data_IF_825722909250
#
_entry.id   IF_825722909250
#
_cell.length_a   1.000
_cell.length_b   1.000
_cell.length_c   1.000
_cell.angle_alpha   90.00
_cell.angle_beta   90.00
_cell.angle_gamma   90.00
#
_symmetry.space_group_name_H-M   'P 1'
#
loop_
_entity.id
_entity.type
_entity.pdbx_description
1 polymer ?
#
# COMPACT_ATOMS: atom_id res chain seq x y z
N UNK A 1 -58.72 51.71 -3.43
CA UNK A 1 -57.53 50.42 -3.40
C UNK A 1 -57.25 50.36 -5.03
N UNK A 2 -56.01 51.01 -5.11
CA UNK A 2 -55.49 50.51 -6.40
C UNK A 2 -54.17 49.29 -6.64
N UNK A 3 -54.39 48.29 -6.89
CA UNK A 3 -53.31 47.42 -6.94
C UNK A 3 -52.33 47.09 -8.05
N UNK A 4 -51.29 47.66 -7.26
CA UNK A 4 -50.57 47.82 -8.73
C UNK A 4 -49.42 46.25 -8.94
N UNK A 5 -49.45 46.19 -10.29
CA UNK A 5 -48.78 44.99 -10.70
C UNK A 5 -47.39 45.50 -10.79
N UNK A 6 -46.35 44.35 -10.71
CA UNK A 6 -45.00 44.54 -10.26
C UNK A 6 -44.05 44.42 -11.45
N UNK A 7 -44.83 44.66 -12.59
CA UNK A 7 -44.58 44.72 -14.18
C UNK A 7 -44.38 45.44 -15.11
N UNK A 8 -45.41 46.55 -14.68
CA UNK A 8 -45.93 48.00 -15.64
C UNK A 8 -44.68 48.73 -15.79
N UNK A 9 -44.49 48.91 -16.60
CA UNK A 9 -43.25 50.01 -17.31
C UNK A 9 -43.79 51.57 -16.85
N UNK A 10 -42.99 52.01 -16.21
CA UNK A 10 -43.44 53.90 -15.43
C UNK A 10 -43.01 54.43 -16.93
N UNK A 11 -43.87 55.28 -17.51
CA UNK A 11 -43.30 55.98 -18.51
C UNK A 11 -42.33 57.43 -18.27
N UNK A 12 -41.22 57.42 -18.30
CA UNK A 12 -40.31 58.38 -17.62
C UNK A 12 -38.67 58.24 -17.22
N UNK A 13 -38.40 57.10 -17.81
CA UNK A 13 -36.46 56.64 -17.66
C UNK A 13 -36.00 57.33 -18.49
N UNK A 14 -35.08 58.50 -18.72
CA UNK A 14 -33.87 58.97 -19.76
C UNK A 14 -33.21 57.66 -20.16
N UNK A 15 -32.71 56.85 -20.65
CA UNK A 15 -32.09 56.36 -21.09
C UNK A 15 -30.72 56.27 -20.88
N UNK A 16 -30.03 55.48 -19.61
CA UNK A 16 -28.53 55.99 -19.55
C UNK A 16 -27.58 55.55 -19.99
N UNK A 17 -26.69 56.34 -20.30
CA UNK A 17 -25.65 55.98 -21.57
C UNK A 17 -24.76 54.17 -20.81
N UNK A 18 -25.50 53.69 -21.87
CA UNK A 18 -25.11 51.66 -22.23
C UNK A 18 -23.20 51.99 -22.16
N UNK A 19 -22.76 52.68 -20.96
CA UNK A 19 -21.32 51.72 -20.64
C UNK A 19 -21.11 50.37 -20.31
N UNK A 20 -20.84 49.47 -21.20
CA UNK A 20 -20.25 48.09 -20.74
C UNK A 20 -18.58 48.30 -20.62
N UNK A 21 -19.00 48.73 -18.88
CA UNK A 21 -17.88 48.34 -18.05
C UNK A 21 -18.07 46.93 -17.58
N UNK A 22 -17.19 46.15 -18.34
CA UNK A 22 -16.80 44.70 -18.15
C UNK A 22 -16.07 44.55 -16.57
N UNK A 23 -16.78 44.81 -15.52
CA UNK A 23 -16.03 44.30 -14.51
C UNK A 23 -15.41 43.04 -14.34
N UNK A 24 -14.24 42.89 -14.38
CA UNK A 24 -13.85 41.51 -14.23
C UNK A 24 -14.60 40.49 -13.36
N UNK A 25 -15.01 39.33 -14.19
CA UNK A 25 -15.67 38.16 -13.84
C UNK A 25 -14.87 37.45 -12.78
N UNK A 26 -15.38 37.47 -11.50
CA UNK A 26 -14.64 36.33 -10.55
C UNK A 26 -14.43 35.31 -11.49
N UNK A 27 -13.49 35.27 -11.70
CA UNK A 27 -13.17 33.36 -12.03
C UNK A 27 -12.97 33.35 -10.57
N UNK A 28 -13.19 32.12 -9.91
CA UNK A 28 -12.84 31.35 -9.12
C UNK A 28 -12.38 30.66 -9.69
N UNK A 29 -10.56 30.43 -9.75
CA UNK A 29 -9.66 29.57 -9.80
C UNK A 29 -10.13 29.17 -8.58
N UNK A 30 -10.85 27.76 -8.50
CA UNK A 30 -10.37 27.10 -8.11
C UNK A 30 -8.54 26.52 -8.14
N UNK A 31 -7.81 27.06 -7.16
CA UNK A 31 -6.91 26.25 -6.91
C UNK A 31 -7.09 24.80 -6.79
N UNK A 32 -6.99 23.80 -8.09
CA UNK A 32 -6.42 22.71 -8.00
C UNK A 32 -5.39 22.35 -7.34
N UNK A 33 -5.76 21.83 -6.29
CA UNK A 33 -4.79 21.78 -5.08
C UNK A 33 -4.01 20.55 -5.82
N UNK A 34 -2.44 21.18 -6.05
CA UNK A 34 -1.46 20.60 -5.87
C UNK A 34 -1.84 18.96 -6.42
N UNK A 35 -1.28 18.63 -7.41
CA UNK A 35 -1.21 17.14 -7.20
C UNK A 35 -0.30 16.32 -6.33
N UNK A 36 -0.80 16.32 -5.10
CA UNK A 36 -0.01 15.82 -4.24
C UNK A 36 0.14 14.45 -4.66
N UNK A 37 1.10 13.70 -5.54
CA UNK A 37 1.67 12.26 -5.62
C UNK A 37 2.68 11.91 -4.50
N UNK A 38 1.82 10.43 -4.01
CA UNK A 38 2.40 9.76 -2.84
C UNK A 38 3.43 9.60 -3.53
N UNK A 39 4.92 9.63 -2.93
CA UNK A 39 5.85 9.18 -3.56
C UNK A 39 6.11 7.59 -4.18
N UNK A 40 6.44 6.83 -5.14
CA UNK A 40 6.53 5.63 -5.51
C UNK A 40 7.06 4.65 -4.58
N UNK A 41 7.69 5.03 -3.55
CA UNK A 41 8.20 4.41 -2.47
C UNK A 41 6.82 3.66 -1.54
N UNK A 42 7.99 2.22 -1.15
CA UNK A 42 7.31 1.43 -0.34
C UNK A 42 7.33 2.11 1.04
N UNK A 43 7.78 2.98 1.80
CA UNK A 43 7.42 3.85 2.68
C UNK A 43 6.30 4.57 2.50
N UNK A 44 6.00 5.44 1.98
CA UNK A 44 5.01 6.45 1.30
C UNK A 44 4.06 5.69 1.08
N UNK A 45 3.99 4.76 0.27
CA UNK A 45 2.89 3.61 -0.19
C UNK A 45 2.04 2.86 1.06
N UNK A 46 2.84 2.37 1.58
CA UNK A 46 2.50 1.71 2.86
C UNK A 46 1.65 2.51 3.99
N UNK A 47 2.13 3.52 4.23
CA UNK A 47 2.25 4.72 5.08
C UNK A 47 0.04 5.45 4.75
N UNK A 48 0.41 5.66 3.32
CA UNK A 48 -0.77 6.49 2.73
C UNK A 48 -1.39 5.54 2.90
N UNK A 49 -1.59 4.24 1.61
CA UNK A 49 -2.43 3.26 1.25
C UNK A 49 -2.75 2.39 2.42
N UNK A 50 -2.08 1.90 2.89
CA UNK A 50 -2.27 0.64 4.19
C UNK A 50 -2.49 1.10 5.24
N UNK A 51 -1.66 2.18 5.45
CA UNK A 51 -1.62 2.69 7.35
C UNK A 51 -3.07 3.34 7.76
N UNK A 52 -3.39 4.80 6.35
CA UNK A 52 -4.35 5.31 6.52
C UNK A 52 -6.00 5.09 6.05
N UNK A 53 -5.50 4.07 4.99
CA UNK A 53 -6.82 3.51 4.13
C UNK A 53 -7.42 2.44 5.09
N UNK A 54 -8.57 2.15 5.56
CA UNK A 54 -9.21 1.19 6.12
C UNK A 54 -9.71 0.20 5.27
N UNK A 55 -9.92 0.38 3.93
CA UNK A 55 -10.61 -0.46 2.79
C UNK A 55 -9.40 -1.50 2.58
N UNK A 56 -8.41 -0.30 1.93
CA UNK A 56 -6.58 -1.15 1.90
C UNK A 56 -6.13 -2.10 2.85
N UNK A 57 -6.28 -1.32 4.08
CA UNK A 57 -5.85 -2.15 5.38
C UNK A 57 -6.47 -3.11 5.60
N UNK A 58 -8.30 -3.48 5.32
CA UNK A 58 -8.80 -4.62 5.68
C UNK A 58 -8.69 -5.60 4.46
N UNK A 59 -8.40 -5.10 2.98
CA UNK A 59 -8.36 -6.02 1.72
C UNK A 59 -6.59 -6.85 2.03
N UNK A 60 -5.96 -6.10 2.45
CA UNK A 60 -4.63 -6.69 2.98
C UNK A 60 -4.74 -7.19 3.96
N UNK A 61 -5.10 -7.39 4.89
CA UNK A 61 -5.00 -8.18 6.22
C UNK A 61 -6.17 -9.55 5.67
N UNK A 62 -7.10 -9.64 5.10
CA UNK A 62 -8.00 -10.05 4.58
C UNK A 62 -7.64 -11.27 4.00
N UNK A 63 -6.45 -10.98 2.69
CA UNK A 63 -5.75 -11.88 2.14
C UNK A 63 -4.48 -12.59 2.70
N UNK A 64 -3.61 -11.72 3.44
CA UNK A 64 -2.92 -11.92 3.94
C UNK A 64 -3.11 -13.34 5.19
N UNK A 65 -4.39 -13.61 6.16
CA UNK A 65 -4.35 -14.01 7.25
C UNK A 65 -4.94 -15.29 6.69
N UNK A 66 -6.09 -14.97 5.61
CA UNK A 66 -6.67 -16.25 4.95
C UNK A 66 -5.60 -17.14 4.44
N UNK A 67 -4.14 -16.80 3.61
CA UNK A 67 -3.51 -17.73 2.93
C UNK A 67 -2.40 -18.03 3.93
N UNK A 68 -2.36 -17.17 5.38
CA UNK A 68 -1.29 -17.51 6.38
C UNK A 68 -2.06 -18.88 7.26
N UNK A 69 -3.34 -18.84 6.86
CA UNK A 69 -4.36 -20.15 7.35
C UNK A 69 -4.13 -21.16 6.90
N UNK A 70 -3.77 -21.30 5.65
CA UNK A 70 -3.70 -22.72 4.99
C UNK A 70 -2.01 -23.69 5.66
N UNK A 71 -2.68 -24.70 5.84
CA UNK A 71 -1.92 -25.84 6.58
C UNK A 71 -0.28 -26.11 5.23
N UNK A 72 0.92 -26.28 5.48
CA UNK A 72 1.32 -26.86 4.85
C UNK A 72 2.19 -28.09 4.97
N UNK A 73 1.89 -29.29 3.92
CA UNK A 73 1.92 -30.63 3.35
C UNK A 73 3.55 -30.55 3.42
N UNK A 74 4.10 -31.34 3.21
CA UNK A 74 5.66 -31.77 2.68
C UNK A 74 5.49 -33.05 2.08
N UNK A 75 6.10 -33.61 0.82
CA UNK A 75 5.87 -34.71 -0.04
C UNK A 75 6.99 -34.90 -0.20
N UNK A 76 7.77 -36.35 -0.71
CA UNK A 76 8.79 -36.52 -0.97
C UNK A 76 8.33 -37.64 -1.80
N UNK A 77 8.42 -37.27 -3.15
CA UNK A 77 7.71 -38.34 -4.07
C UNK A 77 5.99 -38.05 -4.24
N UNK A 78 5.70 -39.47 -4.10
CA UNK A 78 4.08 -39.80 -3.67
C UNK A 78 3.70 -39.79 -2.08
N UNK A 79 4.80 -39.73 -1.19
CA UNK A 79 4.79 -39.96 0.30
C UNK A 79 5.04 -38.47 0.96
N UNK A 80 3.65 -38.84 1.73
CA UNK A 80 3.80 -37.60 2.57
C UNK A 80 4.35 -37.71 4.02
N UNK A 81 4.79 -37.18 4.26
CA UNK A 81 6.10 -36.63 5.56
C UNK A 81 5.90 -35.57 6.32
N UNK A 82 5.06 -36.21 7.77
CA UNK A 82 3.95 -35.36 8.36
C UNK A 82 4.87 -35.11 10.29
N UNK A 83 5.97 -35.63 9.66
CA UNK A 83 7.02 -35.45 10.41
C UNK A 83 8.33 -34.95 10.04
N UNK A 84 8.72 -33.65 10.05
CA UNK A 84 9.95 -33.12 9.17
C UNK A 84 10.52 -31.97 10.21
N UNK A 85 11.97 -31.64 10.34
CA UNK A 85 12.45 -30.73 10.98
C UNK A 85 11.79 -29.57 9.68
N UNK A 86 11.71 -29.82 8.82
CA UNK A 86 10.89 -28.23 7.70
C UNK A 86 9.49 -27.98 8.15
N UNK A 87 8.79 -29.14 8.61
CA UNK A 87 7.61 -28.58 9.02
C UNK A 87 7.50 -27.89 10.40
N UNK A 88 8.79 -28.45 11.26
CA UNK A 88 8.98 -27.64 12.29
C UNK A 88 9.58 -26.41 12.81
N UNK A 89 10.46 -25.81 11.32
CA UNK A 89 10.75 -24.70 11.23
C UNK A 89 9.64 -23.85 10.81
N UNK A 90 8.97 -24.17 9.62
CA UNK A 90 7.82 -23.33 9.14
C UNK A 90 6.78 -23.39 10.32
N UNK A 91 6.39 -24.15 11.29
CA UNK A 91 5.61 -23.93 12.35
C UNK A 91 6.05 -22.97 13.16
N UNK A 92 7.49 -22.83 13.63
CA UNK A 92 8.05 -21.85 14.73
C UNK A 92 9.17 -21.49 13.99
N UNK A 93 9.33 -20.64 12.58
CA UNK A 93 10.52 -19.53 12.26
C UNK A 93 11.48 -19.15 12.65
N UNK A 94 11.10 -18.66 14.23
CA UNK A 94 11.81 -17.92 15.31
C UNK A 94 11.27 -18.23 16.74
N UNK A 95 12.42 -17.50 17.23
CA UNK A 95 11.86 -17.57 18.78
C UNK A 95 10.86 -16.46 18.75
N UNK A 96 10.66 -15.43 17.96
CA UNK A 96 9.48 -14.49 18.41
C UNK A 96 8.38 -14.56 17.64
N UNK A 97 7.96 -15.61 17.03
CA UNK A 97 6.70 -15.73 15.93
C UNK A 97 6.72 -17.06 16.12
N UNK A 98 4.91 -17.21 15.46
CA UNK A 98 4.51 -18.47 15.28
C UNK A 98 4.47 -18.68 13.72
N UNK A 99 4.26 -19.70 13.36
CA UNK A 99 4.82 -20.05 11.69
C UNK A 99 2.95 -19.11 10.95
N UNK A 100 2.12 -18.95 11.58
CA UNK A 100 0.81 -18.29 11.15
C UNK A 100 1.48 -16.54 11.14
N UNK A 101 1.75 -16.01 11.74
CA UNK A 101 2.08 -14.50 12.04
C UNK A 101 2.98 -14.29 11.57
N UNK A 102 4.25 -15.26 11.47
CA UNK A 102 5.31 -14.91 10.41
C UNK A 102 5.45 -14.98 8.91
N UNK A 103 3.92 -16.31 8.34
CA UNK A 103 3.26 -16.08 6.97
C UNK A 103 2.78 -14.79 6.75
N UNK A 104 1.67 -14.79 7.87
CA UNK A 104 1.06 -13.18 7.29
C UNK A 104 1.61 -11.95 7.39
N UNK A 105 2.98 -11.55 8.45
CA UNK A 105 3.92 -10.85 7.56
C UNK A 105 4.65 -11.10 6.26
N UNK A 106 5.20 -12.04 5.83
CA UNK A 106 5.53 -12.43 4.59
C UNK A 106 4.44 -12.28 3.76
N UNK A 107 3.66 -12.62 3.84
CA UNK A 107 2.17 -12.02 2.24
C UNK A 107 1.79 -10.46 2.28
N UNK A 108 1.93 -10.07 3.30
CA UNK A 108 1.69 -8.37 4.05
C UNK A 108 2.96 -7.74 3.26
N UNK A 109 4.46 -8.22 3.19
CA UNK A 109 5.39 -7.81 2.43
C UNK A 109 5.09 -7.96 0.94
N UNK A 110 5.18 -9.27 0.70
CA UNK A 110 4.52 -9.13 -1.22
C UNK A 110 3.42 -8.30 -1.20
N UNK A 111 2.25 -8.29 -0.68
CA UNK A 111 1.24 -7.18 -1.11
C UNK A 111 1.52 -5.85 -1.31
N UNK A 112 2.30 -5.58 0.20
CA UNK A 112 2.99 -3.98 -0.01
C UNK A 112 3.52 -3.55 -0.76
N UNK A 113 4.73 -4.57 -0.69
CA UNK A 113 5.80 -4.08 -1.49
C UNK A 113 6.23 -4.96 -2.99
N UNK A 114 5.49 -6.13 -3.52
CA UNK A 114 5.94 -6.98 -4.26
C UNK A 114 6.63 -7.53 -4.06
N UNK A 115 7.35 -7.47 -2.87
CA UNK A 115 8.50 -8.46 -2.58
C UNK A 115 9.01 -9.19 -1.25
N UNK A 116 9.11 -9.80 -1.25
CA UNK A 116 9.52 -10.81 0.85
C UNK A 116 10.87 -11.46 0.37
N UNK A 117 11.75 -10.90 1.64
CA UNK A 117 13.03 -11.39 1.57
C UNK A 117 12.92 -12.29 2.44
N UNK A 118 13.94 -13.74 2.94
CA UNK A 118 13.64 -14.19 4.31
C UNK A 118 15.80 -14.37 4.63
N UNK A 119 16.01 -14.44 5.49
CA UNK A 119 17.46 -14.47 6.07
C UNK A 119 16.96 -15.81 6.79
N UNK A 120 17.83 -17.13 6.26
CA UNK A 120 17.87 -18.45 7.40
C UNK A 120 18.74 -17.99 8.29
N UNK A 121 19.35 -18.23 9.09
CA UNK A 121 20.23 -18.42 10.17
C UNK A 121 20.13 -19.79 10.74
N UNK A 122 21.75 -20.48 10.33
CA UNK A 122 21.50 -21.65 10.97
C UNK A 122 22.74 -21.47 12.34
N UNK A 123 22.46 -21.86 13.04
CA UNK A 123 22.88 -22.35 14.57
C UNK A 123 22.78 -23.84 14.81
N UNK A 124 23.72 -24.50 14.19
CA UNK A 124 24.05 -25.83 14.50
C UNK A 124 22.60 -27.04 13.88
N UNK A 125 22.22 -27.41 14.76
CA UNK A 125 21.12 -28.29 15.03
C UNK A 125 19.62 -27.15 14.36
N UNK A 126 19.63 -26.25 14.59
CA UNK A 126 18.72 -25.25 14.91
C UNK A 126 18.69 -24.19 13.61
N UNK A 127 17.37 -24.50 13.13
CA UNK A 127 17.66 -23.64 11.56
C UNK A 127 16.87 -22.05 12.04
N UNK A 128 17.00 -20.92 11.89
CA UNK A 128 15.96 -19.84 12.37
C UNK A 128 15.74 -19.33 10.63
N UNK A 129 14.31 -18.95 10.30
CA UNK A 129 14.44 -17.70 9.46
C UNK A 129 13.15 -16.38 10.13
N UNK A 130 14.23 -15.72 9.42
CA UNK A 130 13.64 -13.79 9.53
C UNK A 130 13.77 -12.98 8.48
N UNK A 131 12.05 -12.64 8.50
CA UNK A 131 11.79 -11.65 7.89
C UNK A 131 12.64 -10.15 7.68
N UNK A 132 13.59 -10.17 6.34
CA UNK A 132 13.59 -9.22 6.03
C UNK A 132 12.63 -7.75 5.51
N UNK A 133 13.13 -6.98 6.24
CA UNK A 133 12.17 -5.46 5.56
C UNK A 133 12.63 -4.90 3.93
N UNK A 134 11.56 -5.18 2.84
CA UNK A 134 11.81 -5.16 1.38
C UNK A 134 12.39 -3.80 1.24
N UNK A 135 11.91 -2.73 2.00
CA UNK A 135 12.77 -1.18 1.86
C UNK A 135 14.19 -1.31 2.76
N UNK A 136 14.45 -2.03 2.91
CA UNK A 136 15.75 -1.87 3.48
C UNK A 136 17.18 -3.09 2.74
N UNK A 137 16.73 -4.08 1.52
CA UNK A 137 16.80 -4.88 0.46
C UNK A 137 17.37 -4.20 -0.86
N UNK A 138 18.32 -4.66 -1.18
CA UNK A 138 19.24 -3.90 -2.39
C UNK A 138 19.72 -5.58 -3.20
N UNK A 139 18.89 -5.68 -4.28
CA UNK A 139 19.20 -6.83 -5.13
C UNK A 139 20.68 -6.68 -5.84
N UNK A 140 21.48 -7.31 -5.64
CA UNK A 140 23.15 -7.28 -6.61
C UNK A 140 23.54 -7.78 -7.48
N UNK A 141 23.59 -7.22 -8.64
CA UNK A 141 23.93 -8.20 -9.79
C UNK A 141 24.77 -8.49 -10.54
N UNK A 142 25.42 -9.60 -10.87
CA UNK A 142 26.59 -9.53 -12.06
C UNK A 142 26.62 -8.55 -13.24
N UNK A 143 27.56 -8.73 -13.65
CA UNK A 143 27.81 -8.07 -15.52
C UNK A 143 26.87 -8.42 -16.51
N UNK A 144 26.19 -9.39 -16.21
CA UNK A 144 25.09 -9.65 -17.23
C UNK A 144 23.26 -9.44 -16.27
N UNK A 145 23.63 -9.55 -15.03
CA UNK A 145 22.59 -8.69 -14.79
C UNK A 145 21.81 -9.82 -14.11
N UNK A 146 22.43 -10.92 -13.86
CA UNK A 146 21.64 -12.16 -12.63
C UNK A 146 22.20 -11.71 -11.03
N UNK A 147 20.35 -12.01 -10.69
CA UNK A 147 21.10 -11.54 -9.41
C UNK A 147 21.74 -12.72 -8.52
N UNK A 148 23.07 -11.86 -7.76
CA UNK A 148 24.31 -12.77 -7.10
C UNK A 148 23.81 -12.97 -5.73
N UNK A 149 23.44 -11.26 -5.03
CA UNK A 149 23.47 -11.33 -3.47
C UNK A 149 22.91 -10.39 -2.83
N UNK A 150 21.97 -10.23 -2.05
CA UNK A 150 21.22 -9.05 -1.52
C UNK A 150 21.77 -8.50 -0.29
N UNK A 151 22.27 -7.26 -0.32
CA UNK A 151 22.33 -6.25 0.61
C UNK A 151 21.60 -5.75 1.56
N UNK A 152 21.73 -6.32 2.58
CA UNK A 152 20.31 -5.80 3.41
C UNK A 152 21.52 -4.31 4.37
N UNK A 153 21.04 -3.05 4.07
CA UNK A 153 20.74 -1.28 4.62
C UNK A 153 20.66 -1.33 6.34
N UNK A 154 22.04 -2.09 7.09
CA UNK A 154 21.85 -2.15 8.61
C UNK A 154 21.79 -0.19 8.70
N UNK A 155 20.42 0.23 9.61
CA UNK A 155 20.68 1.38 9.75
C UNK A 155 21.65 1.60 11.37
#
# INVERSE_FOLDING_TARGET
MAFNWPWAKRPGGKAAPEGKSGGYGFVALHVEGEAHWTRRDYPALAREGFMRNPIVHRSVRLVADTAASVPWLLYQGANELTAHPLLDLLARPNHRQAGASFMEALYGYLILSGNAYLERVDAGALAELHLLRPDRVTVLTDAAGWPVALKYSQT
#
